data_IF_747030625029
#
_entry.id   IF_747030625029
#
_cell.length_a   1.000
_cell.length_b   1.000
_cell.length_c   1.000
_cell.angle_alpha   90.00
_cell.angle_beta   90.00
_cell.angle_gamma   90.00
#
_symmetry.space_group_name_H-M   'P 1'
#
loop_
_entity.id
_entity.type
_entity.pdbx_description
1 polymer ?
#
# COMPACT_ATOMS: atom_id res chain seq x y z
N UNK A 1 8.96 9.38 7.98
CA UNK A 1 8.41 9.14 6.97
C UNK A 1 8.47 8.05 6.38
N UNK A 2 9.87 7.62 5.74
CA UNK A 2 10.78 6.93 4.76
C UNK A 2 10.94 5.58 5.42
N UNK A 3 10.69 5.28 6.84
CA UNK A 3 10.62 3.79 7.28
C UNK A 3 9.36 3.04 6.59
N UNK A 4 8.49 3.63 6.81
CA UNK A 4 7.08 2.60 6.60
C UNK A 4 6.81 2.82 5.51
N UNK A 5 7.33 3.24 4.47
CA UNK A 5 7.20 3.51 3.08
C UNK A 5 7.96 2.26 2.50
N UNK A 6 9.13 2.08 2.43
CA UNK A 6 9.98 1.09 2.30
C UNK A 6 9.64 -0.46 3.28
N UNK A 7 8.77 -0.40 4.39
CA UNK A 7 8.42 -2.02 4.71
C UNK A 7 7.41 -2.27 3.67
N UNK A 8 6.72 -1.86 3.58
CA UNK A 8 5.18 -1.67 2.59
C UNK A 8 5.66 -1.60 1.61
N UNK A 9 6.65 -1.15 0.79
CA UNK A 9 7.02 -2.04 -0.86
C UNK A 9 8.05 -2.88 -1.03
N UNK A 10 8.23 -2.87 0.11
CA UNK A 10 9.38 -4.64 0.04
C UNK A 10 8.63 -5.98 0.10
N UNK A 11 7.70 -5.92 0.96
CA UNK A 11 6.44 -6.68 1.34
C UNK A 11 5.77 -7.59 0.29
N UNK A 12 5.31 -8.97 0.49
CA UNK A 12 4.16 -9.66 -0.44
C UNK A 12 2.69 -9.14 0.44
N UNK A 13 1.92 -9.21 0.00
CA UNK A 13 0.03 -9.05 0.66
C UNK A 13 0.16 -9.88 1.72
N UNK A 14 0.43 -11.51 1.25
CA UNK A 14 0.38 -11.87 2.43
C UNK A 14 1.34 -11.04 4.09
N UNK A 15 2.60 -11.11 3.99
CA UNK A 15 3.26 -10.49 4.77
C UNK A 15 2.82 -9.07 5.16
N UNK A 16 1.97 -8.15 4.25
CA UNK A 16 1.44 -6.99 4.99
C UNK A 16 0.07 -7.54 5.93
N UNK A 17 -0.45 -8.44 5.37
CA UNK A 17 -1.74 -9.09 5.82
C UNK A 17 -1.49 -9.15 7.49
N UNK A 18 -0.19 -10.07 7.69
CA UNK A 18 0.66 -10.51 8.94
C UNK A 18 1.05 -9.17 9.69
N UNK A 19 1.45 -8.44 9.26
CA UNK A 19 2.18 -6.94 9.63
C UNK A 19 0.72 -5.99 10.18
N UNK A 20 -0.38 -6.08 9.54
CA UNK A 20 -1.57 -5.28 10.16
C UNK A 20 -2.11 -6.24 10.97
N UNK A 21 -1.91 -7.35 11.17
CA UNK A 21 -2.70 -8.22 12.32
C UNK A 21 -1.79 -8.19 13.81
N UNK A 22 -0.58 -8.54 13.59
CA UNK A 22 0.51 -7.91 14.33
C UNK A 22 0.42 -6.76 15.04
N UNK A 23 0.10 -5.53 13.78
CA UNK A 23 0.17 -4.27 14.52
C UNK A 23 -1.45 -3.96 15.41
N UNK A 24 -2.18 -4.53 14.92
CA UNK A 24 -3.97 -4.30 15.80
C UNK A 24 -3.42 -5.30 16.82
N UNK A 25 -2.92 -6.33 17.11
CA UNK A 25 -2.59 -7.30 18.31
C UNK A 25 -1.74 -6.25 19.53
N UNK A 26 -0.96 -5.49 19.08
CA UNK A 26 0.13 -4.57 19.83
C UNK A 26 -0.18 -3.23 19.87
N UNK A 27 -0.91 -2.52 19.39
CA UNK A 27 -2.15 -1.28 19.37
C UNK A 27 -2.83 -0.88 19.77
N UNK A 28 -3.94 -2.50 19.33
CA UNK A 28 -5.19 -1.94 19.48
C UNK A 28 -6.62 -1.07 18.73
N UNK A 29 -5.36 -0.96 17.60
CA UNK A 29 -6.14 0.10 16.71
C UNK A 29 -5.46 -0.40 15.34
N UNK A 30 -6.12 -0.01 14.48
CA UNK A 30 -5.92 -0.23 13.01
C UNK A 30 -4.94 0.10 12.41
N UNK A 31 -4.07 -0.67 11.72
CA UNK A 31 -2.50 0.37 11.19
C UNK A 31 -3.08 1.53 10.35
N UNK A 32 -4.19 1.26 9.64
CA UNK A 32 -4.87 2.16 8.71
C UNK A 32 -5.16 3.56 9.33
N UNK A 33 -5.72 3.10 10.12
CA UNK A 33 -6.88 4.23 10.62
C UNK A 33 -5.46 5.27 11.70
N UNK A 34 -4.34 4.94 12.10
CA UNK A 34 -3.03 5.22 12.45
C UNK A 34 -2.09 6.04 11.50
N UNK A 35 -2.40 5.36 10.10
CA UNK A 35 -1.57 5.81 9.31
C UNK A 35 -2.62 7.80 8.93
N UNK A 36 -3.55 7.26 8.98
CA UNK A 36 -4.74 8.45 8.90
C UNK A 36 -5.10 9.33 9.64
N UNK A 37 -4.64 9.17 10.96
CA UNK A 37 -4.76 10.08 12.10
C UNK A 37 -3.14 11.39 12.11
N UNK A 38 -2.25 10.20 11.62
CA UNK A 38 -1.16 11.02 12.17
C UNK A 38 -0.20 11.62 10.65
N UNK A 39 -1.00 12.40 9.87
CA UNK A 39 -0.33 12.57 8.43
C UNK A 39 -1.49 13.79 8.04
N UNK A 40 -0.88 15.28 7.98
CA UNK A 40 -1.48 16.45 7.28
C UNK A 40 -1.97 15.76 5.88
N UNK A 41 -3.04 15.89 5.74
CA UNK A 41 -4.09 15.51 4.77
C UNK A 41 -3.44 15.53 3.49
N UNK A 42 -2.59 16.23 3.02
CA UNK A 42 -1.80 17.18 1.90
C UNK A 42 -0.97 16.52 0.88
N UNK A 43 -0.22 15.74 1.52
CA UNK A 43 0.75 14.58 0.82
C UNK A 43 0.44 13.44 0.12
N UNK A 44 0.61 13.07 -0.88
CA UNK A 44 0.41 12.42 -1.96
C UNK A 44 0.60 10.74 -1.75
N UNK A 45 1.89 11.11 -0.29
CA UNK A 45 2.63 9.54 -0.78
C UNK A 45 1.69 8.85 0.19
N UNK A 46 0.77 10.01 0.86
CA UNK A 46 -0.20 8.66 1.84
C UNK A 46 -0.94 7.79 1.36
N UNK A 47 -1.63 8.71 0.45
CA UNK A 47 -2.73 7.97 -0.16
C UNK A 47 -2.07 6.59 -0.99
N UNK A 48 -0.73 6.32 -1.60
CA UNK A 48 0.22 5.49 -1.76
C UNK A 48 0.15 4.45 -0.74
N UNK A 49 0.60 4.89 0.11
CA UNK A 49 0.62 3.62 1.96
C UNK A 49 -0.73 3.78 2.11
N UNK A 50 -2.06 4.10 2.39
CA UNK A 50 -3.00 3.58 2.39
C UNK A 50 -3.46 2.25 1.05
N UNK A 51 -3.31 2.75 0.09
CA UNK A 51 -3.71 1.37 -1.19
C UNK A 51 -2.78 0.48 -0.74
N UNK A 52 -1.52 0.68 -0.34
CA UNK A 52 -0.60 -0.64 -0.20
C UNK A 52 -0.68 -1.28 1.00
N UNK A 53 -1.11 -0.81 1.98
CA UNK A 53 -1.72 -1.42 3.43
C UNK A 53 -3.02 -1.94 3.76
N UNK A 54 -3.88 -1.52 2.23
CA UNK A 54 -5.19 -2.75 1.65
C UNK A 54 -5.29 -3.60 1.04
N UNK A 55 -3.75 -3.74 0.98
CA UNK A 55 -3.30 -5.40 0.06
C UNK A 55 -4.25 -5.94 -1.08
N UNK A 56 -4.57 -4.89 -2.19
CA UNK A 56 -5.79 -5.22 -3.01
C UNK A 56 -4.51 -5.27 -4.35
N UNK A 57 -3.15 -5.61 -4.64
CA UNK A 57 -2.59 -5.07 -5.70
C UNK A 57 -3.30 -6.87 -6.18
N UNK A 58 -3.25 -6.81 -7.76
CA UNK A 58 -3.61 -7.68 -8.42
C UNK A 58 -2.03 -8.58 -8.12
N UNK A 59 -1.87 -9.73 -7.58
CA UNK A 59 -1.01 -10.45 -8.15
C UNK A 59 -1.25 -11.74 -9.58
N UNK A 60 -1.82 -11.28 -10.31
CA UNK A 60 -1.68 -12.14 -11.07
C UNK A 60 -1.30 -11.63 -12.25
N UNK A 61 -0.32 -12.69 -13.12
CA UNK A 61 0.57 -12.56 -14.11
C UNK A 61 0.25 -12.45 -15.10
N UNK A 62 -1.13 -11.95 -15.63
CA UNK A 62 -1.77 -11.83 -16.72
C UNK A 62 -1.44 -10.52 -17.17
N UNK A 63 -0.31 -10.62 -18.47
CA UNK A 63 0.51 -9.72 -18.91
C UNK A 63 -0.76 -9.48 -19.59
N UNK A 64 -1.78 -8.27 -19.50
CA UNK A 64 -2.82 -7.30 -20.25
C UNK A 64 -2.04 -6.68 -21.31
N UNK A 65 -1.07 -7.02 -22.50
CA UNK A 65 -0.95 -6.58 -23.30
C UNK A 65 -1.45 -4.90 -23.83
N UNK A 66 -3.21 -4.87 -23.47
CA UNK A 66 -3.77 -4.05 -23.42
C UNK A 66 -3.50 -3.04 -22.84
N UNK A 67 -3.20 -2.50 -21.89
CA UNK A 67 -3.09 -1.45 -20.42
C UNK A 67 -1.77 -1.30 -20.60
N UNK A 68 -0.52 -1.96 -21.14
CA UNK A 68 1.16 -1.53 -21.39
C UNK A 68 0.55 -0.20 -22.35
N UNK A 69 -0.04 -0.76 -23.50
CA UNK A 69 0.67 0.32 -24.72
C UNK A 69 -0.70 1.33 -24.57
N UNK A 70 -1.34 1.40 -23.63
CA UNK A 70 -2.13 2.70 -23.31
C UNK A 70 -1.40 3.44 -22.48
N UNK A 71 0.23 3.26 -22.13
CA UNK A 71 0.81 3.87 -21.01
C UNK A 71 1.68 4.78 -22.11
N UNK A 72 1.78 4.44 -23.11
CA UNK A 72 3.16 4.70 -24.26
C UNK A 72 2.39 5.46 -25.38
N UNK A 73 1.10 5.72 -25.53
CA UNK A 73 0.51 6.41 -26.26
C UNK A 73 -0.24 7.85 -26.00
N UNK A 74 -0.13 8.16 -25.00
CA UNK A 74 -0.14 9.18 -23.98
C UNK A 74 0.80 10.58 -24.01
N UNK A 75 1.91 10.26 -24.81
CA UNK A 75 2.88 11.27 -25.24
C UNK A 75 2.55 12.41 -26.53
#
# INVERSE_FOLDING_TARGET
MLQLSEILFSKTDTEKTQIRAIYRQNHRSELINDIVAGVDNADWNYWLLINLAKCKRDESIQTSHKQASQVFEGK
#
